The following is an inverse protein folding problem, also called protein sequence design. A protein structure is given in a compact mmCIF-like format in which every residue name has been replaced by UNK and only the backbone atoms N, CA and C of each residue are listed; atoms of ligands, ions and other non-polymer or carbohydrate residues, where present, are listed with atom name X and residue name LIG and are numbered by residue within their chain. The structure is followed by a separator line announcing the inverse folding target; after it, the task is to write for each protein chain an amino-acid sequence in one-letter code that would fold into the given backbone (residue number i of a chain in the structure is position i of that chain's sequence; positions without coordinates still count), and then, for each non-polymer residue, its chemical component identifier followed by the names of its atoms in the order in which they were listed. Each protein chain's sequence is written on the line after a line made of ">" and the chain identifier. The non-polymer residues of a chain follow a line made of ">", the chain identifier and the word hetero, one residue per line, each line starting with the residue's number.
data_IF_356351411152
#
_entry.id   IF_356351411152
#
_cell.length_a   1.000
_cell.length_b   1.000
_cell.length_c   1.000
_cell.angle_alpha   90.00
_cell.angle_beta   90.00
_cell.angle_gamma   90.00
#
_symmetry.space_group_name_H-M   'P 1'
#
loop_
_entity.id
_entity.type
_entity.pdbx_description
1 polymer ?
#
# COMPACT_ATOMS: atom_id res chain seq x y z
N UNK A 1 44.83 43.47 -35.51
CA UNK A 1 44.14 43.88 -36.71
C UNK A 1 42.87 43.67 -36.87
N UNK A 2 42.03 44.59 -37.32
CA UNK A 2 41.64 45.64 -37.66
C UNK A 2 40.34 44.82 -38.43
N UNK A 3 39.06 45.28 -37.65
CA UNK A 3 37.93 46.40 -38.44
C UNK A 3 37.47 45.87 -40.05
N UNK A 4 36.40 45.89 -39.80
CA UNK A 4 35.40 46.71 -40.00
C UNK A 4 33.42 46.51 -40.12
N UNK A 5 32.88 47.24 -39.23
CA UNK A 5 31.76 47.47 -39.60
C UNK A 5 31.04 47.62 -40.88
N UNK A 6 29.58 47.19 -41.45
CA UNK A 6 28.85 47.78 -42.28
C UNK A 6 27.46 47.86 -41.60
N UNK A 7 26.77 48.52 -41.59
CA UNK A 7 25.38 49.13 -40.86
C UNK A 7 24.62 49.23 -42.35
N UNK A 8 23.54 48.89 -42.89
CA UNK A 8 22.69 49.27 -44.00
C UNK A 8 21.49 49.36 -43.43
N UNK A 9 20.94 49.63 -43.30
CA UNK A 9 19.23 50.46 -43.44
C UNK A 9 18.44 50.20 -44.34
N UNK A 10 17.85 49.54 -44.76
CA UNK A 10 16.65 49.61 -45.95
C UNK A 10 15.23 49.58 -45.61
N UNK A 11 14.55 50.52 -45.23
CA UNK A 11 13.05 50.94 -45.30
C UNK A 11 12.59 50.64 -46.28
N UNK A 12 11.95 49.68 -46.40
CA UNK A 12 10.60 49.93 -47.55
C UNK A 12 8.98 49.35 -46.94
N UNK A 13 8.11 50.43 -47.02
CA UNK A 13 6.73 50.06 -46.88
C UNK A 13 5.77 49.20 -47.96
N UNK A 14 5.29 48.08 -47.37
CA UNK A 14 3.78 47.79 -48.24
C UNK A 14 2.95 47.90 -47.48
N UNK A 15 2.10 48.20 -47.80
CA UNK A 15 0.84 48.10 -47.61
C UNK A 15 -0.17 46.86 -46.94
N UNK A 16 -0.75 47.47 -45.91
CA UNK A 16 -1.47 46.93 -44.91
C UNK A 16 -2.66 46.04 -46.14
N UNK A 17 -3.35 45.47 -46.18
CA UNK A 17 -4.66 44.29 -46.64
C UNK A 17 -5.08 43.67 -45.12
N UNK A 18 -5.75 43.96 -44.33
CA UNK A 18 -6.74 43.38 -43.46
C UNK A 18 -8.01 42.92 -44.01
N UNK A 19 -7.59 41.36 -44.08
CA UNK A 19 -8.90 40.89 -44.26
C UNK A 19 -9.29 40.25 -42.57
N UNK A 20 -10.87 40.99 -42.81
CA UNK A 20 -11.38 40.45 -41.68
C UNK A 20 -11.81 39.35 -42.01
N UNK A 21 -11.32 37.76 -41.20
CA UNK A 21 -11.71 36.49 -41.07
C UNK A 21 -12.90 36.82 -40.11
N UNK A 22 -14.52 37.01 -40.20
CA UNK A 22 -14.99 36.63 -38.88
C UNK A 22 -15.26 35.38 -39.02
N UNK A 23 -14.61 34.87 -37.42
CA UNK A 23 -14.54 33.25 -37.38
C UNK A 23 -16.23 33.33 -36.61
N UNK A 24 -17.44 33.36 -36.95
CA UNK A 24 -18.31 33.21 -35.89
C UNK A 24 -18.37 31.88 -34.85
N UNK A 25 -17.88 32.24 -33.86
CA UNK A 25 -17.96 31.08 -32.99
C UNK A 25 -19.23 30.94 -32.26
N UNK A 26 -19.49 29.58 -33.38
CA UNK A 26 -21.05 29.32 -32.96
C UNK A 26 -20.89 28.15 -31.61
N UNK A 27 -20.66 29.54 -30.44
CA UNK A 27 -21.08 28.86 -28.96
C UNK A 27 -22.05 27.31 -28.97
N UNK A 28 -21.27 26.29 -29.04
CA UNK A 28 -22.35 25.30 -28.71
C UNK A 28 -23.10 25.61 -27.13
N UNK A 29 -24.08 25.68 -26.99
CA UNK A 29 -24.63 25.61 -26.00
C UNK A 29 -24.00 25.12 -24.53
N UNK A 30 -23.44 25.18 -23.39
CA UNK A 30 -22.81 24.70 -22.57
C UNK A 30 -24.06 23.88 -21.82
N UNK A 31 -23.69 22.63 -22.07
CA UNK A 31 -24.35 21.12 -21.01
C UNK A 31 -24.51 22.03 -19.85
N UNK A 32 -25.21 22.35 -19.78
CA UNK A 32 -25.41 22.57 -18.18
C UNK A 32 -25.33 21.23 -17.28
N UNK A 33 -24.06 21.34 -16.19
CA UNK A 33 -24.23 20.10 -15.88
C UNK A 33 -25.32 20.16 -14.54
N UNK A 34 -25.51 18.76 -15.02
CA UNK A 34 -27.42 18.37 -14.41
C UNK A 34 -26.74 18.81 -12.80
N UNK A 35 -27.43 19.14 -11.96
CA UNK A 35 -27.33 19.44 -10.55
C UNK A 35 -26.62 17.92 -9.48
N UNK A 36 -25.76 17.99 -9.47
CA UNK A 36 -25.42 16.83 -8.69
C UNK A 36 -26.07 16.43 -7.31
N UNK A 37 -26.71 15.36 -6.48
CA UNK A 37 -27.74 15.45 -6.34
C UNK A 37 -26.96 15.07 -4.63
N UNK A 38 -26.78 15.97 -3.91
CA UNK A 38 -26.32 15.71 -2.83
C UNK A 38 -26.78 14.48 -1.84
N UNK A 39 -25.91 13.61 -1.20
CA UNK A 39 -25.87 12.99 -0.44
C UNK A 39 -26.78 13.29 0.80
N UNK A 40 -28.08 12.84 1.49
CA UNK A 40 -28.38 13.74 2.77
C UNK A 40 -27.26 13.40 3.73
N UNK A 41 -27.49 14.28 4.46
CA UNK A 41 -26.62 14.84 5.68
C UNK A 41 -26.74 13.70 6.74
N UNK A 42 -28.24 13.22 7.21
CA UNK A 42 -28.67 12.42 7.58
C UNK A 42 -29.18 10.98 7.38
N UNK A 43 -28.86 10.48 6.24
CA UNK A 43 -28.39 9.17 5.93
C UNK A 43 -27.99 8.28 7.12
N UNK A 44 -28.47 7.05 6.91
CA UNK A 44 -27.80 6.13 7.28
C UNK A 44 -26.66 5.56 6.70
N UNK A 45 -25.25 5.73 7.40
CA UNK A 45 -24.21 4.97 6.46
C UNK A 45 -24.22 3.70 6.35
N UNK A 46 -23.86 3.33 5.36
CA UNK A 46 -23.58 1.55 4.63
C UNK A 46 -22.85 0.97 3.95
N UNK A 47 -22.54 0.16 3.41
CA UNK A 47 -21.72 -0.65 2.64
C UNK A 47 -22.10 -1.98 2.35
N UNK A 48 -22.01 -2.88 1.66
CA UNK A 48 -22.24 -4.20 0.83
C UNK A 48 -21.29 -4.58 1.28
N UNK A 49 -21.47 -6.59 1.19
CA UNK A 49 -20.63 -7.32 1.56
C UNK A 49 -20.47 -8.50 0.16
N UNK A 50 -21.22 -8.12 -0.90
CA UNK A 50 -21.36 -8.22 -2.45
C UNK A 50 -22.03 -7.19 -3.36
N UNK A 51 -20.74 -7.54 -4.29
CA UNK A 51 -21.67 -7.00 -5.83
C UNK A 51 -23.06 -6.73 -6.03
N UNK A 52 -23.49 -5.48 -5.92
CA UNK A 52 -24.87 -4.87 -6.44
C UNK A 52 -25.03 -3.73 -7.74
N UNK A 53 -26.08 -4.09 -8.76
CA UNK A 53 -26.38 -3.23 -9.70
C UNK A 53 -27.12 -2.60 -8.91
N UNK A 54 -26.88 -1.03 -9.33
CA UNK A 54 -27.59 0.55 -9.26
C UNK A 54 -28.46 0.50 -10.65
N UNK A 55 -29.83 0.51 -10.10
CA UNK A 55 -30.90 1.27 -11.34
C UNK A 55 -31.39 2.45 -11.48
N UNK A 56 -31.76 2.45 -11.98
CA UNK A 56 -32.62 4.45 -12.39
C UNK A 56 -33.94 4.48 -11.31
N UNK A 57 -34.47 3.14 -11.35
CA UNK A 57 -35.91 2.91 -10.78
C UNK A 57 -35.68 1.78 -9.72
N UNK A 58 -36.53 1.15 -8.41
CA UNK A 58 -36.91 0.45 -7.69
C UNK A 58 -37.28 -0.85 -9.02
N UNK A 59 -36.98 -1.82 -9.70
CA UNK A 59 -37.05 -2.32 -10.99
C UNK A 59 -35.69 -2.66 -11.30
N UNK A 60 -35.67 -4.07 -11.62
CA UNK A 60 -34.48 -5.05 -12.19
C UNK A 60 -34.27 -4.32 -13.65
N UNK A 61 -35.40 -4.56 -13.92
CA UNK A 61 -36.02 -4.12 -15.92
C UNK A 61 -35.81 -2.61 -15.72
N UNK A 62 -35.41 -1.88 -15.09
CA UNK A 62 -34.43 -0.32 -15.21
C UNK A 62 -33.15 -0.48 -15.48
N UNK A 63 -33.04 0.95 -16.50
CA UNK A 63 -31.73 0.84 -16.78
C UNK A 63 -30.68 1.12 -15.93
N UNK A 64 -29.36 0.49 -16.09
CA UNK A 64 -28.61 -0.05 -14.72
C UNK A 64 -27.39 1.14 -15.12
N UNK A 65 -27.16 1.85 -14.16
CA UNK A 65 -26.23 3.15 -13.86
C UNK A 65 -25.11 2.80 -13.88
N UNK A 66 -24.94 1.58 -12.60
CA UNK A 66 -23.46 1.20 -12.06
C UNK A 66 -23.79 0.44 -11.39
N UNK A 67 -22.59 0.08 -11.22
CA UNK A 67 -21.84 -1.68 -10.73
C UNK A 67 -21.73 -1.00 -8.57
N UNK A 68 -21.69 -1.24 -7.67
CA UNK A 68 -20.92 -1.09 -6.50
C UNK A 68 -20.04 -2.61 -6.08
N UNK A 69 -19.01 -2.31 -5.81
CA UNK A 69 -17.82 -3.20 -5.19
C UNK A 69 -18.51 -3.57 -3.91
N UNK A 70 -18.08 -4.20 -3.51
CA UNK A 70 -17.59 -4.45 -1.72
C UNK A 70 -16.87 -3.63 -0.73
N UNK A 71 -17.40 -3.43 0.40
CA UNK A 71 -16.87 -2.32 1.27
C UNK A 71 -16.94 -0.98 0.82
N UNK A 72 -17.70 -0.39 -0.70
CA UNK A 72 -17.74 0.89 -1.01
C UNK A 72 -18.85 1.34 0.09
N UNK A 73 -18.63 2.76 0.29
CA UNK A 73 -19.30 3.77 1.13
C UNK A 73 -20.57 4.08 0.26
N UNK A 74 -21.58 4.21 1.26
CA UNK A 74 -22.85 4.05 1.24
C UNK A 74 -23.82 4.76 1.87
N UNK A 75 -24.13 6.10 1.78
CA UNK A 75 -25.52 6.19 2.34
C UNK A 75 -26.82 6.29 1.77
N UNK A 76 -27.81 5.77 2.86
CA UNK A 76 -29.24 5.29 2.75
C UNK A 76 -30.31 6.14 2.79
N UNK A 77 -30.63 6.88 1.64
CA UNK A 77 -31.67 8.11 1.32
C UNK A 77 -33.20 7.54 1.57
N UNK A 78 -33.46 6.48 1.16
CA UNK A 78 -34.67 6.08 1.00
C UNK A 78 -35.02 4.39 1.20
N UNK A 79 -36.17 3.94 1.42
CA UNK A 79 -36.51 2.22 1.65
C UNK A 79 -37.91 2.58 1.01
N UNK A 80 -38.11 1.39 -0.02
CA UNK A 80 -39.25 1.12 -0.49
C UNK A 80 -39.78 -0.40 -0.84
N UNK A 81 -40.17 -0.67 -0.22
CA UNK A 81 -40.21 -2.44 -0.08
C UNK A 81 -38.97 -2.98 0.11
N UNK A 82 -38.16 -4.06 -1.10
CA UNK A 82 -37.12 -4.38 -1.20
C UNK A 82 -35.68 -3.85 -1.55
N UNK A 83 -36.22 -2.64 -2.20
CA UNK A 83 -35.11 -1.45 -2.56
C UNK A 83 -34.92 -0.06 -1.54
N UNK A 84 -33.35 -0.07 -2.30
CA UNK A 84 -33.09 1.55 -0.94
C UNK A 84 -32.31 2.16 -2.43
N UNK A 85 -32.88 3.02 -1.89
CA UNK A 85 -32.30 4.49 -2.98
C UNK A 85 -30.83 4.56 -2.01
N UNK A 86 -30.26 4.79 -2.87
CA UNK A 86 -28.53 5.01 -2.08
C UNK A 86 -27.85 6.08 -2.80
N UNK A 87 -26.71 6.99 -1.91
CA UNK A 87 -25.56 7.43 -2.85
C UNK A 87 -24.74 6.52 -2.12
N UNK A 88 -23.76 6.13 -3.58
CA UNK A 88 -22.53 5.55 -3.48
C UNK A 88 -21.01 5.89 -3.97
N UNK A 89 -20.25 5.53 -3.61
CA UNK A 89 -18.82 5.77 -4.33
C UNK A 89 -18.66 4.50 -5.31
N UNK A 90 -18.24 4.84 -6.38
CA UNK A 90 -17.73 3.75 -7.14
C UNK A 90 -16.40 4.29 -7.46
N UNK A 91 -15.94 2.71 -8.34
CA UNK A 91 -14.17 3.27 -9.04
C UNK A 91 -13.95 4.52 -10.09
N UNK A 92 -13.35 5.11 -10.35
CA UNK A 92 -13.79 5.65 -11.42
C UNK A 92 -12.12 4.82 -12.47
N UNK A 93 -12.84 4.87 -13.84
CA UNK A 93 -11.82 3.80 -14.55
C UNK A 93 -9.97 4.58 -14.47
N UNK A 94 -9.12 2.98 -13.89
CA UNK A 94 -7.73 3.58 -13.64
C UNK A 94 -7.16 4.20 -15.03
N UNK A 95 -6.60 5.55 -14.70
CA UNK A 95 -6.00 5.99 -15.62
C UNK A 95 -4.35 5.58 -15.38
N UNK A 96 -3.74 5.01 -16.32
CA UNK A 96 -2.39 4.39 -15.85
C UNK A 96 -0.93 5.26 -16.84
N UNK A 97 -0.65 6.13 -15.67
CA UNK A 97 0.44 6.49 -16.10
C UNK A 97 1.96 6.21 -16.19
N UNK A 98 2.42 5.66 -16.88
CA UNK A 98 3.88 5.21 -17.18
C UNK A 98 4.81 5.67 -16.03
N UNK A 99 5.40 4.21 -15.39
CA UNK A 99 6.34 4.52 -13.95
C UNK A 99 5.84 5.33 -12.87
N UNK A 100 4.94 5.73 -12.59
CA UNK A 100 3.67 5.85 -11.35
C UNK A 100 3.26 4.81 -10.59
N UNK A 101 3.30 4.85 -9.52
CA UNK A 101 2.24 3.61 -8.56
C UNK A 101 1.39 4.08 -8.62
N UNK A 102 0.38 2.80 -9.55
CA UNK A 102 -1.44 3.32 -9.31
C UNK A 102 -1.63 3.49 -7.93
N UNK A 103 -1.26 3.21 -6.68
CA UNK A 103 -1.66 3.13 -5.44
C UNK A 103 -1.34 5.50 -5.27
N UNK A 104 -0.77 5.79 -5.56
CA UNK A 104 -0.09 7.03 -5.54
C UNK A 104 -1.49 8.14 -6.06
N UNK A 105 -2.05 7.68 -7.47
CA UNK A 105 -2.50 8.75 -7.63
C UNK A 105 -4.15 9.06 -7.27
N UNK A 106 -4.20 7.92 -6.24
CA UNK A 106 -5.47 8.34 -5.55
C UNK A 106 -6.60 7.60 -6.24
N UNK A 107 -6.85 7.02 -5.76
CA UNK A 107 -8.46 6.34 -6.08
C UNK A 107 -9.19 7.30 -6.17
N UNK A 108 -9.35 7.60 -6.95
CA UNK A 108 -10.77 8.78 -7.59
C UNK A 108 -11.86 8.13 -7.57
N UNK A 109 -13.32 8.47 -6.51
CA UNK A 109 -13.95 7.91 -6.46
C UNK A 109 -15.24 9.00 -7.49
N UNK A 110 -16.28 8.36 -7.71
CA UNK A 110 -17.32 8.71 -8.93
C UNK A 110 -18.20 8.66 -7.61
N UNK A 111 -19.02 9.67 -6.68
CA UNK A 111 -20.25 9.80 -6.19
C UNK A 111 -21.62 9.31 -6.88
N UNK A 112 -21.95 8.48 -6.79
CA UNK A 112 -23.42 7.72 -8.10
C UNK A 112 -24.64 7.89 -7.26
N UNK A 113 -25.86 8.19 -7.39
CA UNK A 113 -27.21 7.60 -6.78
C UNK A 113 -28.31 6.60 -8.13
N UNK A 114 -28.71 5.80 -6.90
CA UNK A 114 -29.32 4.69 -7.82
C UNK A 114 -30.20 4.06 -7.20
N UNK A 115 -31.15 3.46 -7.47
CA UNK A 115 -31.62 2.22 -6.71
C UNK A 115 -30.95 0.61 -6.60
N UNK A 116 -31.13 -0.21 -5.13
CA UNK A 116 -30.62 -1.10 -5.36
C UNK A 116 -31.44 -2.40 -4.55
N UNK A 117 -31.19 -3.37 -4.46
CA UNK A 117 -32.09 -4.26 -3.66
C UNK A 117 -31.29 -4.89 -2.59
N UNK A 118 -32.28 -4.47 -1.08
CA UNK A 118 -31.69 -4.69 -0.21
C UNK A 118 -31.21 -5.59 0.40
N UNK A 119 -30.09 -6.08 -0.18
CA UNK A 119 -29.58 -7.63 -0.23
C UNK A 119 -27.77 -7.43 0.09
N UNK A 120 -27.44 -8.12 1.50
CA UNK A 120 -25.65 -7.86 1.33
C UNK A 120 -25.65 -6.15 2.19
N UNK A 121 -26.07 -5.83 2.37
CA UNK A 121 -25.98 -4.67 2.80
C UNK A 121 -26.00 -4.32 4.80
N UNK A 122 -24.95 -3.85 5.04
CA UNK A 122 -24.42 -3.88 6.24
C UNK A 122 -24.81 -1.99 6.61
N UNK A 123 -25.51 -1.46 7.72
CA UNK A 123 -25.95 -0.40 8.30
C UNK A 123 -24.97 -0.36 9.55
N UNK A 124 -25.30 0.82 10.25
CA UNK A 124 -24.48 0.87 11.50
C UNK A 124 -24.93 -0.25 12.13
N UNK A 125 -26.65 -0.33 12.08
CA UNK A 125 -27.54 -0.67 12.84
C UNK A 125 -27.64 -2.59 13.17
N UNK A 126 -27.07 -3.15 12.14
CA UNK A 126 -26.96 -4.46 11.40
C UNK A 126 -26.34 -4.96 13.07
N UNK A 127 -26.97 -5.49 12.85
CA UNK A 127 -26.60 -6.96 14.64
C UNK A 127 -25.29 -7.62 13.92
N UNK A 128 -24.47 -7.59 15.08
CA UNK A 128 -23.05 -7.95 14.57
C UNK A 128 -22.20 -7.27 13.50
N UNK A 129 -22.66 -6.19 12.56
CA UNK A 129 -22.32 -6.10 11.49
C UNK A 129 -20.57 -5.67 11.14
N UNK A 130 -20.01 -5.61 12.64
CA UNK A 130 -18.38 -5.50 12.69
C UNK A 130 -18.22 -6.94 12.77
N UNK A 131 -18.42 -8.18 12.93
CA UNK A 131 -17.89 -9.46 12.60
C UNK A 131 -18.03 -9.96 11.43
N UNK A 132 -19.40 -9.56 10.30
CA UNK A 132 -20.23 -9.91 8.97
C UNK A 132 -18.58 -9.22 8.44
N UNK A 133 -18.67 -7.90 8.74
CA UNK A 133 -17.89 -7.19 7.60
C UNK A 133 -16.23 -7.45 7.67
N UNK A 134 -15.88 -7.93 9.04
CA UNK A 134 -14.72 -8.55 9.23
C UNK A 134 -14.25 -10.16 8.19
N UNK A 135 -15.38 -10.66 9.17
CA UNK A 135 -15.35 -12.19 8.27
C UNK A 135 -15.47 -11.97 6.97
N UNK A 136 -15.78 -11.11 5.63
CA UNK A 136 -16.39 -10.78 4.66
C UNK A 136 -14.31 -10.39 4.21
N UNK A 137 -13.79 -9.52 4.73
CA UNK A 137 -12.63 -9.29 5.08
C UNK A 137 -11.59 -9.97 4.37
N UNK A 138 -12.09 -11.28 5.61
CA UNK A 138 -10.92 -12.16 5.95
C UNK A 138 -10.91 -13.01 4.21
N UNK A 139 -12.15 -13.59 3.93
CA UNK A 139 -12.56 -14.15 3.16
C UNK A 139 -11.90 -13.68 1.66
N UNK A 140 -11.96 -12.27 1.19
CA UNK A 140 -11.74 -11.51 0.44
C UNK A 140 -9.83 -11.17 0.52
N UNK A 141 -9.55 -11.37 1.66
CA UNK A 141 -7.79 -11.51 1.75
C UNK A 141 -7.16 -12.51 1.38
N UNK A 142 -8.00 -13.68 1.90
CA UNK A 142 -7.48 -15.29 2.13
C UNK A 142 -7.69 -15.10 0.28
N UNK A 143 -8.96 -15.09 -0.38
CA UNK A 143 -8.80 -15.09 -2.05
C UNK A 143 -7.64 -14.36 -2.40
N UNK A 144 -7.48 -12.90 -2.29
CA UNK A 144 -6.17 -12.08 -2.53
C UNK A 144 -4.79 -12.80 -2.88
N UNK A 145 -4.85 -13.98 -1.77
CA UNK A 145 -3.45 -14.50 -1.63
C UNK A 145 -3.25 -15.80 -2.59
N UNK A 146 -4.63 -16.07 -3.39
CA UNK A 146 -4.19 -17.00 -4.05
C UNK A 146 -3.53 -16.82 -5.26
N UNK A 147 -2.99 -18.36 -5.61
CA UNK A 147 -2.00 -18.06 -6.55
C UNK A 147 -2.83 -17.46 -8.08
N UNK A 148 -4.08 -17.58 -8.51
CA UNK A 148 -5.01 -16.52 -9.62
C UNK A 148 -6.12 -15.75 -8.89
N UNK A 149 -5.91 -14.63 -8.27
CA UNK A 149 -6.55 -14.11 -7.64
C UNK A 149 -7.73 -13.05 -8.15
N UNK A 150 -9.10 -13.42 -7.21
CA UNK A 150 -9.98 -12.40 -8.11
C UNK A 150 -9.64 -11.13 -8.06
N UNK A 151 -9.81 -10.12 -9.44
CA UNK A 151 -9.49 -9.15 -9.99
C UNK A 151 -10.45 -7.94 -8.61
N UNK A 152 -9.55 -7.35 -7.90
CA UNK A 152 -10.45 -6.57 -7.12
C UNK A 152 -9.86 -6.79 -5.07
N UNK A 153 -9.57 -8.56 -5.36
CA UNK A 153 -9.96 -9.04 -4.03
C UNK A 153 -9.21 -8.22 -3.08
N UNK A 154 -7.85 -7.83 -3.02
CA UNK A 154 -7.23 -7.20 -2.18
C UNK A 154 -7.94 -5.83 -1.56
N UNK A 155 -8.14 -5.14 -2.59
CA UNK A 155 -9.05 -3.72 -2.81
C UNK A 155 -10.32 -3.85 -1.84
N UNK A 156 -10.94 -4.98 -1.95
CA UNK A 156 -12.37 -5.21 -1.31
C UNK A 156 -11.98 -5.66 0.07
N UNK A 157 -11.20 -6.35 0.17
CA UNK A 157 -10.33 -6.60 1.82
C UNK A 157 -10.19 -5.03 2.89
N UNK A 158 -9.06 -4.89 1.71
CA UNK A 158 -8.89 -3.53 2.54
C UNK A 158 -9.80 -2.39 2.97
N UNK A 159 -11.06 -2.31 2.13
CA UNK A 159 -11.83 -1.63 2.23
C UNK A 159 -13.42 -2.09 3.34
N UNK A 160 -13.16 -3.61 3.07
CA UNK A 160 -14.14 -3.40 4.58
C UNK A 160 -13.71 -3.81 5.93
N UNK A 161 -12.06 -3.86 5.93
CA UNK A 161 -11.57 -3.69 7.40
C UNK A 161 -11.76 -1.89 7.82
N UNK A 162 -11.79 -1.19 6.65
CA UNK A 162 -11.84 0.37 6.74
C UNK A 162 -13.39 0.19 7.21
N UNK A 163 -14.20 -0.66 6.69
CA UNK A 163 -15.47 -0.24 6.97
C UNK A 163 -15.86 -0.75 8.86
N UNK A 164 -15.08 -1.52 8.63
CA UNK A 164 -15.44 -1.93 10.37
C UNK A 164 -14.92 -1.14 11.35
N UNK A 165 -13.90 -0.32 10.91
CA UNK A 165 -13.08 1.26 12.00
C UNK A 165 -13.76 1.93 11.51
N UNK A 166 -14.76 2.65 10.85
CA UNK A 166 -15.37 3.66 10.73
C UNK A 166 -16.83 3.42 10.88
N UNK A 167 -17.49 2.34 10.58
CA UNK A 167 -18.70 1.82 11.39
C UNK A 167 -19.11 1.69 12.61
N UNK A 168 -17.96 1.09 13.32
CA UNK A 168 -18.13 0.12 14.23
C UNK A 168 -16.90 0.45 15.47
N UNK A 169 -16.85 2.04 15.71
CA UNK A 169 -15.82 2.44 16.69
C UNK A 169 -15.52 1.78 17.86
N UNK A 170 -16.58 1.07 18.65
CA UNK A 170 -16.38 0.54 19.85
C UNK A 170 -16.18 -1.13 19.47
N UNK A 171 -16.22 -1.80 18.18
CA UNK A 171 -15.71 -2.68 18.25
C UNK A 171 -14.40 -3.54 18.66
N UNK A 172 -14.19 -4.96 19.27
CA UNK A 172 -13.62 -5.34 19.83
C UNK A 172 -12.13 -5.57 18.54
N UNK A 173 -12.79 -5.82 17.07
CA UNK A 173 -11.97 -5.94 16.08
C UNK A 173 -11.05 -4.71 15.44
N UNK A 174 -11.23 -3.60 16.01
CA UNK A 174 -10.84 -2.13 15.29
C UNK A 174 -9.28 -2.35 15.08
N UNK A 175 -8.29 -2.82 16.21
CA UNK A 175 -6.81 -3.10 15.86
C UNK A 175 -6.35 -3.58 15.13
N UNK A 176 -7.11 -5.32 14.92
CA UNK A 176 -6.73 -5.98 13.92
C UNK A 176 -7.23 -5.29 12.52
N UNK A 177 -8.56 -5.30 12.34
CA UNK A 177 -9.02 -4.56 11.16
C UNK A 177 -8.05 -3.56 10.68
N UNK A 178 -8.01 -2.22 11.41
CA UNK A 178 -6.93 -1.18 11.19
C UNK A 178 -5.57 -1.31 10.46
N UNK A 179 -5.08 -2.77 11.31
CA UNK A 179 -3.92 -3.11 11.10
C UNK A 179 -3.39 -3.78 9.54
N UNK A 180 -4.45 -4.55 9.00
CA UNK A 180 -4.82 -5.49 7.99
C UNK A 180 -5.55 -4.23 7.24
N UNK A 181 -6.23 -3.52 7.12
CA UNK A 181 -6.01 -2.77 6.00
C UNK A 181 -4.92 -1.95 5.83
N UNK A 182 -4.11 -1.34 6.63
CA UNK A 182 -2.72 -0.58 6.45
C UNK A 182 -2.17 -2.04 5.59
N UNK A 183 -1.85 -3.15 6.37
CA UNK A 183 -0.69 -4.27 5.69
C UNK A 183 -1.47 -4.60 3.77
N UNK A 184 -2.42 -4.68 3.95
CA UNK A 184 -3.47 -4.99 2.42
C UNK A 184 -2.60 -3.80 1.22
N UNK A 185 -2.65 -2.74 1.75
CA UNK A 185 -2.30 -1.58 1.02
C UNK A 185 -0.87 -1.26 1.02
N UNK A 186 -0.17 -1.76 2.19
CA UNK A 186 1.51 -1.89 1.78
C UNK A 186 1.88 -3.05 1.09
N UNK A 187 1.16 -4.12 0.96
CA UNK A 187 1.86 -5.20 0.22
C UNK A 187 0.68 -4.42 -1.20
N UNK A 188 0.45 -3.89 -1.89
CA UNK A 188 -0.46 -3.38 -2.64
C UNK A 188 0.98 -2.20 -3.19
N UNK A 189 1.13 -1.33 -2.54
CA UNK A 189 1.98 -0.62 -2.39
C UNK A 189 3.57 -1.18 -3.46
N UNK A 190 3.86 -2.24 -2.37
CA UNK A 190 5.32 -2.95 -2.93
C UNK A 190 4.76 -3.77 -4.24
N UNK A 191 3.96 -4.22 -4.58
CA UNK A 191 3.76 -5.03 -5.54
C UNK A 191 3.67 -4.01 -7.03
N UNK A 192 2.83 -3.10 -6.31
CA UNK A 192 2.70 -1.34 -7.72
C UNK A 192 4.22 -1.25 -8.16
N UNK A 193 4.93 -1.16 -6.55
CA UNK A 193 6.32 -0.52 -7.02
C UNK A 193 7.33 -1.07 -7.53
N UNK A 194 7.43 -2.43 -7.35
CA UNK A 194 7.91 -3.71 -7.96
C UNK A 194 7.75 -3.79 -9.69
N UNK A 195 6.73 -3.42 -9.70
CA UNK A 195 6.10 -4.06 -11.52
C UNK A 195 6.62 -2.65 -12.25
N UNK A 196 6.84 -1.68 -11.69
CA UNK A 196 7.80 -0.11 -12.50
C UNK A 196 8.90 -0.43 -12.71
N UNK A 197 8.86 0.37 -13.92
CA UNK A 197 10.38 0.17 -14.71
C UNK A 197 11.52 0.73 -13.75
N UNK A 198 11.34 1.54 -13.05
CA UNK A 198 12.14 2.00 -12.12
C UNK A 198 12.69 1.47 -10.84
N UNK A 199 12.00 0.00 -10.77
CA UNK A 199 12.14 -1.02 -9.60
C UNK A 199 13.33 -1.44 -9.99
N UNK A 200 14.02 -1.52 -11.29
CA UNK A 200 15.17 -2.33 -11.44
C UNK A 200 17.15 -1.21 -11.28
N UNK A 201 15.81 -0.17 -10.69
CA UNK A 201 16.91 0.77 -10.63
C UNK A 201 18.10 0.90 -9.36
N UNK A 202 19.55 0.85 -9.47
CA UNK A 202 20.11 0.44 -8.39
C UNK A 202 20.29 1.01 -7.42
N UNK A 203 20.10 2.70 -7.57
CA UNK A 203 20.22 3.14 -6.77
C UNK A 203 19.10 3.41 -5.86
N UNK A 204 18.97 3.11 -4.57
CA UNK A 204 17.86 3.05 -2.99
C UNK A 204 17.16 4.52 -3.15
N UNK A 205 17.67 5.63 -3.70
CA UNK A 205 16.90 7.11 -3.30
C UNK A 205 16.15 7.04 -4.70
N UNK A 206 16.00 6.20 -5.73
CA UNK A 206 15.76 6.16 -6.88
C UNK A 206 14.05 5.16 -6.92
N UNK A 207 14.84 4.13 -5.76
CA UNK A 207 13.13 3.33 -5.27
C UNK A 207 12.26 3.98 -4.86
N UNK A 208 10.99 3.17 -5.54
CA UNK A 208 9.21 3.96 -4.61
C UNK A 208 9.34 3.36 -3.31
N UNK A 209 8.87 4.46 -2.05
CA UNK A 209 8.51 4.22 -1.00
C UNK A 209 7.06 3.68 -0.79
N UNK A 210 7.09 2.93 -0.04
CA UNK A 210 5.18 2.92 0.72
C UNK A 210 4.94 4.30 1.57
N UNK A 211 3.87 4.61 1.17
CA UNK A 211 3.54 5.67 2.05
C UNK A 211 2.99 4.88 3.54
N UNK A 212 3.87 5.48 4.53
CA UNK A 212 3.65 4.99 6.06
C UNK A 212 2.59 5.25 6.86
N UNK A 213 1.60 6.23 6.50
CA UNK A 213 0.78 6.79 6.77
C UNK A 213 -0.57 6.41 7.78
N UNK A 214 -0.74 5.33 7.44
CA UNK A 214 -1.45 4.16 7.64
C UNK A 214 -0.70 3.21 8.86
N UNK A 215 0.42 2.83 8.54
CA UNK A 215 1.04 1.83 9.57
C UNK A 215 1.30 3.06 10.86
N UNK A 216 2.13 4.24 10.85
CA UNK A 216 1.96 4.98 11.75
C UNK A 216 0.78 5.51 12.85
N UNK A 217 -0.53 5.42 11.88
CA UNK A 217 -1.94 5.52 12.88
C UNK A 217 -2.04 4.17 13.28
N UNK A 218 -1.54 3.02 13.22
CA UNK A 218 -1.47 1.80 13.83
C UNK A 218 -0.64 1.91 14.98
N UNK A 219 0.47 2.15 14.89
CA UNK A 219 1.24 2.46 15.98
C UNK A 219 0.69 3.56 16.78
N UNK A 220 0.48 4.75 16.34
CA UNK A 220 -0.49 5.85 17.46
C UNK A 220 -1.20 5.53 17.90
N UNK A 221 -2.41 4.91 17.91
CA UNK A 221 -4.01 4.25 18.07
C UNK A 221 -3.69 3.00 19.08
N UNK A 222 -3.39 2.24 18.52
CA UNK A 222 -2.99 0.90 19.20
C UNK A 222 -1.81 0.81 19.58
N UNK A 223 -0.56 1.59 20.55
CA UNK A 223 0.23 1.26 21.34
C UNK A 223 0.70 0.17 22.24
N UNK A 224 1.92 -0.50 22.34
CA UNK A 224 1.84 -1.74 22.88
C UNK A 224 0.86 -3.09 22.32
N UNK A 225 0.42 -2.91 21.64
CA UNK A 225 -0.28 -4.11 20.98
C UNK A 225 0.47 -4.89 19.77
N UNK A 226 0.04 -6.18 19.44
CA UNK A 226 0.68 -6.53 18.36
C UNK A 226 0.37 -6.41 16.89
N UNK A 227 -0.52 -4.94 17.08
CA UNK A 227 -0.51 -4.37 16.05
C UNK A 227 0.15 -3.67 15.09
N UNK A 228 0.65 -2.58 16.71
CA UNK A 228 1.48 -1.79 16.51
C UNK A 228 2.80 -2.27 15.84
N UNK A 229 3.37 -3.47 16.65
CA UNK A 229 4.48 -4.13 16.40
C UNK A 229 4.51 -4.80 15.11
N UNK A 230 3.99 -5.02 14.51
CA UNK A 230 3.53 -5.15 13.06
C UNK A 230 3.77 -4.17 12.20
N UNK A 231 3.20 -3.27 12.38
CA UNK A 231 3.04 -1.98 11.69
C UNK A 231 4.86 -1.28 11.39
N UNK A 232 4.86 -1.15 13.14
CA UNK A 232 6.37 -0.97 13.22
C UNK A 232 7.55 -1.84 12.35
N UNK A 233 7.51 -3.28 12.28
CA UNK A 233 8.15 -3.88 11.84
C UNK A 233 8.29 -3.84 10.12
N UNK A 234 6.87 -3.61 9.53
CA UNK A 234 6.77 -3.46 8.31
C UNK A 234 7.14 -2.34 7.51
N UNK A 235 7.39 -1.30 8.50
CA UNK A 235 8.46 0.15 7.82
C UNK A 235 9.75 -0.05 8.14
N UNK A 236 10.24 -1.06 8.59
CA UNK A 236 11.70 -1.35 8.33
C UNK A 236 11.77 -1.50 7.18
N UNK A 237 11.26 -2.04 5.70
CA UNK A 237 11.39 -2.16 4.46
C UNK A 237 11.77 -1.02 3.76
N UNK A 238 11.04 0.53 4.02
CA UNK A 238 11.33 1.66 3.28
C UNK A 238 12.62 2.13 3.73
N UNK A 239 13.37 1.28 4.67
CA UNK A 239 14.78 1.97 5.27
C UNK A 239 16.11 1.16 5.01
N UNK A 240 15.72 -0.52 4.06
CA UNK A 240 16.21 -1.10 3.85
C UNK A 240 17.02 -1.03 2.01
N UNK A 241 18.36 -1.01 2.52
CA UNK A 241 19.19 -0.65 1.05
C UNK A 241 18.71 -1.02 -0.33
N UNK A 242 18.01 -2.33 0.14
CA UNK A 242 17.62 -3.23 -1.23
C UNK A 242 18.97 -4.00 -1.78
N UNK A 243 19.68 -4.68 -2.59
CA UNK A 243 20.48 -5.05 -3.08
C UNK A 243 22.21 -5.05 -2.69
N UNK A 244 21.87 -4.20 -2.32
CA UNK A 244 23.46 -3.50 -1.49
C UNK A 244 24.50 -3.44 -2.24
N UNK A 245 25.02 -3.83 -3.55
CA UNK A 245 25.86 -3.78 -4.22
C UNK A 245 26.85 -3.21 -4.29
N UNK A 246 27.63 -3.87 -2.91
CA UNK A 246 28.89 -4.53 -2.82
C UNK A 246 28.86 -3.47 -1.97
N UNK A 247 28.25 -3.21 -1.11
CA UNK A 247 28.44 -1.97 -0.03
C UNK A 247 28.08 -3.22 1.56
N UNK A 248 29.23 -3.46 2.08
CA UNK A 248 29.21 -3.92 3.18
C UNK A 248 28.14 -2.96 4.48
N UNK A 249 28.18 -1.90 4.60
CA UNK A 249 27.82 -1.10 5.65
C UNK A 249 26.45 -1.01 5.40
N UNK A 250 25.80 -1.34 4.40
CA UNK A 250 24.49 -1.57 4.41
C UNK A 250 23.54 -2.69 5.16
N UNK A 251 23.85 -3.69 5.02
CA UNK A 251 23.84 -5.12 5.55
C UNK A 251 24.19 -4.96 7.30
N UNK A 252 25.29 -4.23 7.73
CA UNK A 252 25.41 -3.89 9.00
C UNK A 252 24.22 -2.76 9.52
N UNK A 253 23.73 -1.63 8.44
CA UNK A 253 22.78 -1.21 9.03
C UNK A 253 21.75 -1.13 9.40
N UNK A 254 21.21 -2.31 8.26
CA UNK A 254 19.70 -3.16 8.40
C UNK A 254 19.69 -4.04 9.64
N UNK A 255 20.74 -4.96 9.70
CA UNK A 255 20.79 -5.62 10.88
C UNK A 255 20.67 -4.51 11.86
N UNK A 256 21.42 -3.30 12.76
CA UNK A 256 21.05 -2.49 13.19
C UNK A 256 19.59 -2.21 13.46
N UNK A 257 18.97 -2.02 12.03
CA UNK A 257 17.49 -1.64 12.99
C UNK A 257 16.61 -2.71 13.00
N UNK A 258 16.84 -4.17 12.61
CA UNK A 258 16.15 -5.47 13.07
C UNK A 258 16.49 -5.59 14.81
N UNK A 259 17.50 -5.29 15.11
CA UNK A 259 18.15 -5.28 16.64
C UNK A 259 17.64 -4.36 17.31
N UNK A 260 17.42 -2.76 16.83
CA UNK A 260 16.60 -2.01 17.62
C UNK A 260 15.19 -2.36 17.69
N UNK A 261 14.15 -2.85 16.32
CA UNK A 261 13.32 -3.64 16.86
C UNK A 261 12.58 -4.30 17.53
N UNK A 262 13.70 -5.42 17.85
CA UNK A 262 13.51 -6.00 19.08
C UNK A 262 13.60 -5.40 20.42
N UNK A 263 14.61 -4.48 20.76
CA UNK A 263 14.74 -3.79 21.50
C UNK A 263 13.78 -2.57 22.14
N UNK A 264 12.86 -2.29 21.57
CA UNK A 264 11.79 -1.24 21.36
C UNK A 264 10.41 -2.30 21.36
N UNK A 265 10.42 -3.53 20.39
CA UNK A 265 8.82 -4.40 20.82
C UNK A 265 9.58 -5.42 21.08
N UNK A 266 9.93 -5.79 22.57
CA UNK A 266 10.41 -7.18 23.44
C UNK A 266 9.40 -8.31 23.34
N UNK A 267 8.02 -7.60 23.57
CA UNK A 267 7.28 -9.05 23.09
C UNK A 267 6.34 -9.11 21.59
N UNK A 268 7.02 -8.69 20.30
CA UNK A 268 6.76 -8.55 19.05
C UNK A 268 6.71 -9.80 18.75
N UNK A 269 5.77 -11.05 18.12
CA UNK A 269 5.64 -11.75 17.79
C UNK A 269 6.66 -12.35 16.33
N UNK A 270 7.28 -11.11 15.76
CA UNK A 270 8.13 -10.82 14.86
C UNK A 270 9.56 -10.31 15.27
N UNK A 271 9.75 -10.59 16.61
CA UNK A 271 10.76 -10.60 17.35
C UNK A 271 11.84 -11.74 16.88
N UNK A 272 11.81 -12.75 17.08
CA UNK A 272 12.82 -14.37 16.29
C UNK A 272 12.93 -13.83 15.15
N UNK A 273 11.85 -13.49 14.09
CA UNK A 273 12.60 -12.92 12.82
C UNK A 273 13.50 -12.35 12.42
N UNK A 274 12.83 -11.22 13.34
CA UNK A 274 13.72 -9.99 13.70
C UNK A 274 15.28 -9.99 13.64
N UNK A 275 15.66 -10.74 14.69
CA UNK A 275 16.80 -10.59 15.39
C UNK A 275 17.61 -11.20 14.46
N UNK A 276 17.07 -13.05 13.56
CA UNK A 276 17.63 -13.86 12.46
C UNK A 276 17.56 -13.27 11.92
N UNK A 277 17.29 -12.28 10.80
CA UNK A 277 17.29 -11.24 9.78
C UNK A 277 18.72 -10.29 10.08
N UNK A 278 18.78 -9.69 11.28
CA UNK A 278 19.95 -9.26 11.71
C UNK A 278 21.22 -9.99 11.62
N UNK A 279 20.87 -11.00 12.35
CA UNK A 279 22.25 -12.63 12.61
C UNK A 279 22.53 -12.78 11.06
N UNK A 280 21.56 -13.03 9.75
CA UNK A 280 21.96 -13.40 8.69
C UNK A 280 22.49 -12.10 8.07
N UNK A 281 22.18 -10.68 8.12
CA UNK A 281 22.75 -9.52 7.74
C UNK A 281 24.36 -9.50 7.86
N UNK A 282 24.64 -9.67 9.23
CA UNK A 282 25.99 -9.27 9.96
C UNK A 282 26.76 -10.94 9.48
N UNK A 283 26.67 -11.75 9.23
CA UNK A 283 27.07 -13.14 8.41
C UNK A 283 27.76 -12.69 7.26
N UNK A 284 26.33 -12.13 6.07
CA UNK A 284 26.87 -11.89 4.46
C UNK A 284 27.49 -10.30 5.07
N UNK A 285 27.63 -9.65 5.87
CA UNK A 285 28.39 -8.65 6.12
C UNK A 285 30.45 -9.05 6.10
N UNK A 286 29.88 -10.48 7.14
CA UNK A 286 31.08 -11.05 7.25
C UNK A 286 32.33 -11.19 5.80
N UNK A 287 31.55 -11.95 5.21
CA UNK A 287 31.49 -12.37 3.93
C UNK A 287 32.12 -11.43 2.89
N UNK A 288 31.12 -10.03 2.82
CA UNK A 288 31.40 -8.83 1.86
C UNK A 288 32.55 -8.44 2.49
N UNK A 289 32.99 -7.79 3.67
CA UNK A 289 34.45 -7.75 4.31
C UNK A 289 35.30 -8.60 3.76
N UNK A 290 35.53 -9.97 3.61
CA UNK A 290 36.39 -10.55 3.10
C UNK A 290 36.53 -10.07 1.77
N UNK A 291 36.00 -10.04 0.80
CA UNK A 291 36.02 -9.91 -0.49
C UNK A 291 36.68 -8.42 -0.61
N UNK A 292 37.10 -8.00 0.45
CA UNK A 292 37.26 -6.01 0.57
C UNK A 292 38.77 -6.88 1.13
N UNK A 293 39.07 -7.56 1.34
CA UNK A 293 40.29 -7.39 2.35
C UNK A 293 40.54 -7.25 3.53
N UNK A 294 39.57 -7.09 4.03
CA UNK A 294 39.72 -6.64 5.37
C UNK A 294 39.06 -7.90 6.47
N UNK A 295 40.11 -8.16 6.96
CA UNK A 295 39.87 -9.53 7.76
C UNK A 295 39.72 -8.95 9.33
N UNK A 296 39.91 -8.33 9.53
CA UNK A 296 39.46 -7.60 10.93
C UNK A 296 38.11 -7.37 10.55
N UNK A 297 37.11 -6.58 10.49
CA UNK A 297 36.29 -6.41 10.39
C UNK A 297 35.19 -7.62 9.46
N UNK A 298 35.56 -8.41 8.66
CA UNK A 298 34.97 -9.79 8.27
C UNK A 298 34.83 -10.46 9.64
N UNK A 299 35.76 -10.70 10.83
CA UNK A 299 35.90 -11.52 11.86
C UNK A 299 35.00 -10.54 12.74
N UNK A 300 35.23 -9.40 13.27
CA UNK A 300 33.97 -9.18 13.91
C UNK A 300 32.43 -9.14 13.17
N UNK A 301 31.96 -9.00 12.37
CA UNK A 301 31.07 -9.33 11.96
C UNK A 301 30.66 -10.21 11.95
N UNK A 302 31.57 -11.82 11.35
CA UNK A 302 31.03 -12.80 11.83
C UNK A 302 30.70 -13.25 13.72
N UNK A 303 31.40 -12.72 14.28
CA UNK A 303 30.95 -12.66 15.59
C UNK A 303 29.60 -12.13 16.04
N UNK A 304 29.50 -10.89 15.79
CA UNK A 304 28.13 -10.49 15.96
C UNK A 304 27.33 -10.76 15.51
N UNK A 305 27.29 -11.71 14.15
CA UNK A 305 26.44 -12.93 13.69
C UNK A 305 25.89 -13.69 14.34
N UNK A 306 27.44 -14.28 14.90
CA UNK A 306 27.13 -15.51 15.69
C UNK A 306 26.40 -15.20 17.23
N UNK A 307 26.53 -14.11 17.65
CA UNK A 307 26.15 -13.69 18.97
C UNK A 307 24.96 -13.58 19.13
N UNK A 308 24.47 -12.63 18.03
CA UNK A 308 22.93 -12.25 17.50
C UNK A 308 21.77 -13.64 17.28
N UNK A 309 22.65 -14.43 16.60
CA UNK A 309 21.62 -15.43 16.30
C UNK A 309 21.82 -16.51 17.58
N UNK A 310 22.50 -16.45 18.69
CA UNK A 310 22.83 -16.56 19.58
C UNK A 310 21.70 -16.47 20.85
N UNK A 311 21.33 -15.09 20.53
CA UNK A 311 20.16 -14.41 21.42
C UNK A 311 18.60 -15.34 20.62
N UNK A 312 18.87 -15.31 19.67
CA UNK A 312 17.37 -16.30 18.96
C UNK A 312 16.90 -17.31 19.69
N UNK A 313 18.29 -18.21 19.33
CA UNK A 313 18.30 -19.54 20.27
C UNK A 313 17.72 -19.00 21.83
N UNK A 314 18.57 -18.57 22.56
CA UNK A 314 18.10 -18.18 23.86
C UNK A 314 16.72 -17.57 24.39
N UNK A 315 16.36 -16.90 23.55
CA UNK A 315 14.99 -15.63 24.00
C UNK A 315 13.59 -16.61 23.41
N UNK A 316 13.92 -16.90 22.10
CA UNK A 316 12.99 -17.97 21.36
C UNK A 316 13.00 -19.27 20.55
N UNK A 317 13.54 -20.59 21.78
CA UNK A 317 14.20 -21.79 21.57
C UNK A 317 12.93 -22.65 20.92
N UNK A 318 11.57 -22.40 21.16
CA UNK A 318 10.57 -22.70 20.17
C UNK A 318 10.38 -22.38 19.14
N UNK A 319 10.88 -21.21 18.57
CA UNK A 319 10.63 -20.71 17.02
C UNK A 319 11.35 -21.26 16.32
N UNK A 320 10.67 -21.69 14.86
CA UNK A 320 11.67 -22.06 13.80
C UNK A 320 12.56 -21.21 13.68
N UNK A 321 13.11 -20.18 14.10
CA UNK A 321 14.22 -19.24 13.56
C UNK A 321 15.51 -19.28 14.63
N UNK A 322 15.12 -19.92 16.05
CA UNK A 322 15.94 -21.09 16.55
C UNK A 322 16.79 -21.87 15.71
N UNK A 323 16.03 -22.98 15.15
CA UNK A 323 16.83 -23.79 14.51
C UNK A 323 17.29 -23.35 12.80
N UNK A 324 17.07 -21.82 12.79
CA UNK A 324 17.51 -21.39 11.44
C UNK A 324 18.81 -20.32 11.72
N UNK A 325 18.92 -20.39 12.86
CA UNK A 325 19.61 -19.73 13.74
C UNK A 325 21.18 -20.51 14.07
N UNK A 326 20.53 -21.94 14.52
CA UNK A 326 21.35 -23.05 14.59
C UNK A 326 22.22 -23.15 13.06
N UNK A 327 21.37 -23.19 12.11
CA UNK A 327 21.96 -23.28 10.50
C UNK A 327 22.96 -21.85 10.70
N UNK A 328 22.97 -21.19 10.86
CA UNK A 328 23.50 -20.04 10.65
C UNK A 328 24.75 -20.35 11.16
N UNK A 329 24.65 -20.15 12.28
CA UNK A 329 26.65 -20.62 13.54
C UNK A 329 27.11 -21.34 12.73
N UNK A 330 26.79 -22.17 12.32
CA UNK A 330 27.35 -23.90 11.98
C UNK A 330 27.57 -23.38 10.46
N UNK A 331 27.41 -22.29 9.61
CA UNK A 331 27.66 -22.01 8.21
C UNK A 331 28.92 -21.23 8.41
N UNK A 332 28.42 -19.63 9.60
CA UNK A 332 29.47 -18.99 9.85
C UNK A 332 30.88 -20.08 10.13
N UNK A 333 30.50 -20.39 10.98
CA UNK A 333 32.10 -21.51 12.15
C UNK A 333 32.41 -21.94 10.95
N UNK A 334 32.13 -22.66 9.85
CA UNK A 334 32.50 -23.16 8.69
C UNK A 334 33.37 -22.38 7.95
N UNK A 335 32.52 -21.75 7.59
CA UNK A 335 33.34 -20.58 6.66
C UNK A 335 32.73 -20.96 5.28
N UNK A 336 31.40 -21.43 5.52
CA UNK A 336 30.45 -21.11 4.51
C UNK A 336 29.88 -19.72 3.67
N UNK A 337 30.46 -19.54 2.81
CA UNK A 337 29.81 -18.02 2.42
C UNK A 337 27.76 -18.25 2.93
N UNK A 338 27.60 -16.91 2.87
CA UNK A 338 26.09 -16.53 3.36
C UNK A 338 25.53 -15.13 2.06
N UNK A 339 26.32 -14.13 1.78
CA UNK A 339 26.08 -13.60 0.52
C UNK A 339 26.43 -14.35 -0.32
N UNK A 340 25.15 -13.61 -1.08
CA UNK A 340 24.89 -14.31 -2.29
C UNK A 340 23.76 -15.64 -2.68
N UNK A 341 23.79 -16.11 -1.73
CA UNK A 341 22.80 -17.11 -1.09
C UNK A 341 21.49 -16.41 -0.97
N UNK A 342 20.07 -16.86 -1.75
CA UNK A 342 18.67 -16.46 -2.12
C UNK A 342 17.90 -17.48 -1.03
N UNK A 343 18.53 -17.46 -0.02
CA UNK A 343 17.75 -17.86 1.49
C UNK A 343 18.42 -17.08 2.66
N UNK A 344 17.39 -16.04 2.85
CA UNK A 344 17.31 -15.04 4.20
C UNK A 344 16.12 -16.15 4.82
#
# INVERSE_FOLDING_TARGET
>A
MQKDRLTIVMRNRISLCFVLFLCAATALPGQKKMPQELAPKNGAKATLVRRANLYVQPDEGSEQVAIVTPGREMVIAERSGHWLRVFANIDAPETRQADQPVMEQGQEVIPISGWMLDKGIIDTNTPHGDAILFGEAVSAEDAASELHPPPGAALEARLLYRRVVEMFPQSPLIGESMWRAADVRWQLQKADAAALPSAHEKENYLREQMDEDEMKKVEKYFPHTRWADFAAYARIDNKLCGDWQGSEKCPEKEAQMYVKYVEEHPESPRGPEALYKAAWRMAAAGDMWTADNDGHRAQEARARAIDIAGQVQAKYPQSEYAARAASLIYKVQQGISIYGSDRE
#
